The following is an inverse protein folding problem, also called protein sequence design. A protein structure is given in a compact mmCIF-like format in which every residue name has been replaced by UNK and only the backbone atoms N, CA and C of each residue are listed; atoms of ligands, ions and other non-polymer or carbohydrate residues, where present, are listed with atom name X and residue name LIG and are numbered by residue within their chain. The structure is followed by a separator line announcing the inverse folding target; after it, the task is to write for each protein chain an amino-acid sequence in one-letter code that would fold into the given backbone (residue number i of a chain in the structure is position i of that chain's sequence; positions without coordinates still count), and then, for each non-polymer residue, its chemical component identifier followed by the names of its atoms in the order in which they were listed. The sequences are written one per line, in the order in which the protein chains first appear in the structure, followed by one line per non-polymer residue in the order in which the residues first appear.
data_IF_299229711215
#
_entry.id   IF_299229711215
#
_cell.length_a   1.000
_cell.length_b   1.000
_cell.length_c   1.000
_cell.angle_alpha   90.00
_cell.angle_beta   90.00
_cell.angle_gamma   90.00
#
_symmetry.space_group_name_H-M   'P 1'
#
loop_
_entity.id
_entity.type
_entity.pdbx_description
1 polymer ?
#
# COMPACT_ATOMS: atom_id res chain seq x y z
N UNK A 1 -10.54 8.17 2.90
CA UNK A 1 -11.37 6.65 3.64
C UNK A 1 -11.38 6.31 4.78
N UNK A 2 -12.31 5.53 4.67
CA UNK A 2 -12.40 4.79 6.22
C UNK A 2 -11.83 3.37 5.60
N UNK A 3 -11.58 2.51 6.79
CA UNK A 3 -11.09 1.22 6.70
C UNK A 3 -12.48 0.60 6.74
N UNK A 4 -12.58 -0.27 5.91
CA UNK A 4 -13.58 -1.10 6.12
C UNK A 4 -13.33 -2.41 6.98
N UNK A 5 -12.28 -2.50 7.68
CA UNK A 5 -11.84 -3.21 8.52
C UNK A 5 -12.14 -2.83 10.25
N UNK A 6 -11.87 -1.41 10.42
CA UNK A 6 -12.18 -0.81 11.43
C UNK A 6 -12.90 0.59 11.81
N UNK A 7 -12.84 1.06 10.55
CA UNK A 7 -13.19 1.78 10.32
C UNK A 7 -12.60 3.27 10.48
N UNK A 8 -11.71 3.31 11.39
CA UNK A 8 -10.51 4.19 11.20
C UNK A 8 -10.10 4.85 10.65
N UNK A 9 -9.45 6.34 10.31
CA UNK A 9 -9.47 7.04 8.87
C UNK A 9 -7.98 6.38 8.31
N UNK A 10 -7.63 6.41 6.91
CA UNK A 10 -6.93 5.90 6.46
C UNK A 10 -5.91 7.19 5.70
N UNK A 11 -4.43 6.70 6.07
CA UNK A 11 -3.37 7.86 5.72
C UNK A 11 -2.85 7.76 4.50
N UNK A 12 -2.82 8.43 3.41
CA UNK A 12 -2.02 7.97 2.00
C UNK A 12 -1.01 8.95 2.06
N UNK A 13 -0.33 7.77 1.49
CA UNK A 13 1.63 7.67 1.16
C UNK A 13 2.10 7.56 -0.38
N UNK A 14 2.87 8.34 -0.26
CA UNK A 14 3.21 7.94 -1.68
C UNK A 14 4.98 7.70 -1.62
N UNK A 15 4.76 6.50 -2.11
CA UNK A 15 6.29 5.82 -2.12
C UNK A 15 7.23 4.95 -3.13
N UNK A 16 7.80 5.91 -4.03
CA UNK A 16 8.44 5.42 -5.08
C UNK A 16 7.49 5.59 -6.75
N UNK A 17 6.38 6.36 -6.37
CA UNK A 17 5.60 6.30 -7.30
C UNK A 17 4.33 5.37 -6.88
N UNK A 18 4.34 4.72 -5.99
CA UNK A 18 3.11 3.72 -5.72
C UNK A 18 2.39 4.56 -4.33
N UNK A 19 0.71 5.01 -4.39
CA UNK A 19 0.48 5.56 -3.46
C UNK A 19 -0.07 4.40 -2.37
N UNK A 20 -0.04 4.72 -1.35
CA UNK A 20 -0.15 3.34 -0.61
C UNK A 20 -1.55 3.88 0.51
N UNK A 21 -2.46 3.59 0.89
CA UNK A 21 -3.54 3.95 2.47
C UNK A 21 -3.25 3.09 2.97
N UNK A 22 -2.76 3.63 4.46
CA UNK A 22 -2.77 2.94 5.16
C UNK A 22 -3.63 3.44 6.48
N UNK A 23 -4.63 2.46 7.37
CA UNK A 23 -5.41 2.36 8.19
C UNK A 23 -4.72 2.83 9.65
N UNK A 24 -5.14 3.69 10.37
CA UNK A 24 -4.09 4.39 11.56
C UNK A 24 -4.92 3.80 12.69
N UNK A 25 -5.79 2.87 12.49
CA UNK A 25 -5.99 1.80 13.62
C UNK A 25 -5.98 0.65 13.36
N UNK A 26 -5.55 -0.03 12.35
CA UNK A 26 -5.26 -1.74 12.32
C UNK A 26 -3.78 -1.70 11.85
N UNK A 27 -3.64 -0.60 11.13
CA UNK A 27 -2.41 -0.84 10.31
C UNK A 27 -2.44 -1.78 9.06
N UNK A 28 -3.95 -2.26 8.61
CA UNK A 28 -4.00 -2.44 7.29
C UNK A 28 -3.67 -1.36 6.21
N UNK A 29 -3.33 -2.06 5.18
CA UNK A 29 -3.00 -1.17 3.90
C UNK A 29 -3.79 -1.50 2.67
N UNK A 30 -4.47 -0.72 1.99
CA UNK A 30 -5.72 -0.38 1.10
C UNK A 30 -5.03 -0.26 0.00
N UNK A 31 -4.70 -0.62 -1.91
CA UNK A 31 -4.47 -0.84 -2.44
C UNK A 31 -5.33 -1.05 -3.98
N UNK A 32 -5.42 -0.11 -4.83
CA UNK A 32 -5.88 0.09 -5.89
C UNK A 32 -5.70 -1.00 -6.71
N UNK A 33 -5.81 -1.84 -7.73
CA UNK A 33 -5.50 -2.82 -8.72
C UNK A 33 -4.16 -2.57 -9.25
N UNK A 34 -3.95 -1.33 -9.92
CA UNK A 34 -2.90 -0.62 -10.52
C UNK A 34 -1.52 -0.56 -9.85
N UNK A 35 -1.92 -0.21 -8.33
CA UNK A 35 -0.59 0.09 -7.25
C UNK A 35 -0.30 -1.48 -6.91
N UNK A 36 -0.92 -2.28 -6.38
CA UNK A 36 -1.01 -4.02 -6.25
C UNK A 36 0.56 -4.33 -7.76
N UNK A 37 0.10 -4.19 -8.83
CA UNK A 37 1.21 -4.91 -10.06
C UNK A 37 2.19 -3.50 -9.76
N UNK A 38 2.27 -2.83 -9.64
CA UNK A 38 3.65 -1.58 -9.24
C UNK A 38 4.06 -2.17 -8.74
N UNK A 39 3.29 -2.87 -7.06
CA UNK A 39 4.37 -3.21 -5.42
C UNK A 39 4.99 -4.28 -5.66
N UNK A 40 4.29 -5.25 -7.09
CA UNK A 40 4.80 -6.74 -7.04
C UNK A 40 6.01 -6.25 -8.40
N UNK A 41 6.09 -5.43 -9.13
CA UNK A 41 7.00 -5.03 -10.20
C UNK A 41 8.36 -4.73 -9.33
N UNK A 42 8.07 -4.14 -8.20
CA UNK A 42 8.95 -3.55 -7.36
C UNK A 42 9.51 -4.50 -6.51
N UNK A 43 8.82 -5.66 -6.41
CA UNK A 43 9.37 -6.96 -5.08
C UNK A 43 9.72 -7.60 -6.66
N UNK A 44 9.71 -7.67 -7.05
CA UNK A 44 10.26 -8.57 -8.10
C UNK A 44 11.76 -7.78 -8.73
N UNK A 45 12.20 -6.84 -8.84
CA UNK A 45 13.28 -5.90 -8.61
C UNK A 45 14.36 -6.37 -7.65
N UNK A 46 13.84 -5.88 -6.52
CA UNK A 46 13.99 -5.93 -5.25
C UNK A 46 14.41 -7.42 -4.65
N UNK A 47 13.87 -8.36 -4.81
CA UNK A 47 13.99 -9.97 -4.72
C UNK A 47 14.88 -10.23 -5.61
N UNK A 48 16.20 -9.74 -6.13
CA UNK A 48 17.86 -9.78 -6.60
C UNK A 48 18.82 -9.33 -5.53
N UNK A 49 18.60 -10.21 -4.26
CA UNK A 49 19.48 -9.95 -3.73
C UNK A 49 20.74 -10.48 -4.48
N UNK A 50 22.20 -9.90 -4.05
CA UNK A 50 23.60 -10.25 -4.44
C UNK A 50 24.24 -11.19 -4.96
#
# INVERSE_FOLDING_TARGET
MQCPKCHAPMHTYNRNGVQIEQCSGCRGIFLDYGELEALTRLESQYAQPA
#
